data_IF_196041784227
#
_entry.id   IF_196041784227
#
_cell.length_a   1.000
_cell.length_b   1.000
_cell.length_c   1.000
_cell.angle_alpha   90.00
_cell.angle_beta   90.00
_cell.angle_gamma   90.00
#
_symmetry.space_group_name_H-M   'P 1'
#
loop_
_entity.id
_entity.type
_entity.pdbx_description
1 polymer ?
#
# COMPACT_ATOMS: atom_id res chain seq x y z
N UNK A 1 32.99 5.60 -16.46
CA UNK A 1 31.41 5.62 -17.82
C UNK A 1 30.35 5.83 -16.87
N UNK A 2 29.89 7.12 -16.58
CA UNK A 2 28.59 7.10 -16.14
C UNK A 2 27.63 6.54 -16.92
N UNK A 3 27.29 5.06 -16.89
CA UNK A 3 26.20 4.73 -17.92
C UNK A 3 24.65 5.05 -16.79
N UNK A 4 24.43 6.21 -17.91
CA UNK A 4 22.75 6.49 -17.64
C UNK A 4 21.91 5.85 -18.17
N UNK A 5 21.64 5.19 -16.94
CA UNK A 5 20.42 3.99 -17.59
C UNK A 5 19.14 5.62 -17.39
N UNK A 6 18.78 5.17 -18.19
CA UNK A 6 17.23 5.69 -18.62
C UNK A 6 16.24 5.69 -17.88
N UNK A 7 16.09 6.75 -16.64
CA UNK A 7 14.73 6.51 -15.39
C UNK A 7 13.95 6.35 -16.43
N UNK A 8 12.82 5.30 -16.26
CA UNK A 8 11.31 4.55 -16.82
C UNK A 8 10.81 5.69 -15.89
N UNK A 9 9.48 6.10 -17.23
CA UNK A 9 8.73 7.07 -17.22
C UNK A 9 7.55 6.41 -15.73
N UNK A 10 7.80 5.36 -16.16
CA UNK A 10 6.56 5.03 -15.14
C UNK A 10 6.41 5.20 -13.76
N UNK A 11 6.40 6.13 -12.79
CA UNK A 11 5.74 6.28 -11.50
C UNK A 11 5.55 4.48 -10.79
N UNK A 12 6.02 4.54 -10.02
CA UNK A 12 5.32 3.33 -8.98
C UNK A 12 4.72 3.03 -8.59
N UNK A 13 3.38 2.19 -8.45
CA UNK A 13 2.17 2.34 -8.40
C UNK A 13 2.54 2.46 -6.60
N UNK A 14 1.20 3.07 -5.93
CA UNK A 14 1.66 3.08 -4.49
C UNK A 14 0.64 1.57 -4.52
N UNK A 15 0.93 1.08 -2.90
CA UNK A 15 0.88 0.18 -2.57
C UNK A 15 -0.94 -0.03 -2.42
N UNK A 16 -1.57 1.28 -1.81
CA UNK A 16 -2.45 1.30 -2.09
C UNK A 16 -3.74 1.35 -3.57
N UNK A 17 -3.17 1.49 -4.15
CA UNK A 17 -3.93 2.00 -5.44
C UNK A 17 -3.71 0.46 -6.11
N UNK A 18 -2.77 -0.34 -5.82
CA UNK A 18 -2.41 -2.07 -6.29
C UNK A 18 -3.61 -2.56 -5.38
N UNK A 19 -3.63 -2.61 -3.96
CA UNK A 19 -4.69 -2.90 -3.42
C UNK A 19 -6.05 -2.62 -3.64
N UNK A 20 -6.08 -1.85 -3.79
CA UNK A 20 -7.85 -1.24 -4.46
C UNK A 20 -8.06 -1.68 -6.27
N UNK A 21 -7.45 -1.66 -6.70
CA UNK A 21 -7.60 -2.19 -8.37
C UNK A 21 -7.28 -3.46 -8.53
N UNK A 22 -6.06 -3.94 -8.35
CA UNK A 22 -6.01 -5.32 -8.43
C UNK A 22 -6.28 -6.71 -7.78
N UNK A 23 -6.94 -6.23 -6.30
CA UNK A 23 -7.68 -6.96 -5.10
C UNK A 23 -8.74 -6.73 -4.71
N UNK A 24 -9.39 -5.48 -3.80
CA UNK A 24 -10.82 -5.15 -3.40
C UNK A 24 -11.93 -4.65 -4.45
N UNK A 25 -11.27 -4.85 -5.69
CA UNK A 25 -12.50 -4.29 -6.48
C UNK A 25 -12.59 -5.53 -7.38
N UNK A 26 -11.36 -6.11 -7.93
CA UNK A 26 -11.78 -7.72 -8.13
C UNK A 26 -12.11 -8.65 -7.55
N UNK A 27 -12.15 -8.41 -5.96
CA UNK A 27 -12.67 -9.58 -5.66
C UNK A 27 -14.25 -8.95 -4.83
N UNK A 28 -14.39 -8.06 -5.69
CA UNK A 28 -16.00 -7.39 -4.80
C UNK A 28 -15.46 -6.80 -3.07
N UNK A 29 -14.67 -6.38 -3.02
CA UNK A 29 -14.38 -6.17 -1.33
C UNK A 29 -14.92 -4.49 -1.58
N UNK A 30 -15.96 -4.03 -0.66
CA UNK A 30 -16.05 -3.01 -0.24
C UNK A 30 -15.13 -2.31 0.67
N UNK A 31 -14.75 -0.93 1.17
CA UNK A 31 -13.84 -0.63 2.08
C UNK A 31 -14.10 -1.08 2.96
N UNK A 32 -15.70 -1.06 3.56
CA UNK A 32 -15.79 -1.20 4.86
C UNK A 32 -15.64 -2.59 4.81
N UNK A 33 -16.35 -3.46 4.34
CA UNK A 33 -16.18 -4.83 4.24
C UNK A 33 -14.68 -5.61 4.51
N UNK A 34 -13.78 -4.90 3.97
CA UNK A 34 -12.19 -5.79 3.85
C UNK A 34 -11.83 -4.92 5.04
N UNK A 35 -12.15 -3.86 5.86
CA UNK A 35 -11.75 -3.02 7.02
C UNK A 35 -12.54 -3.84 8.70
N UNK A 36 -13.50 -4.38 8.00
CA UNK A 36 -14.02 -5.39 9.32
C UNK A 36 -12.86 -6.50 9.25
N UNK A 37 -12.77 -7.27 7.85
CA UNK A 37 -11.67 -8.59 8.05
C UNK A 37 -10.43 -8.01 8.32
N UNK A 38 -9.76 -7.06 8.29
CA UNK A 38 -8.42 -6.35 8.93
C UNK A 38 -8.33 -6.40 10.66
N UNK A 39 -9.75 -6.04 11.13
CA UNK A 39 -10.04 -5.80 12.59
C UNK A 39 -9.96 -7.19 13.22
N UNK A 40 -10.87 -8.25 12.67
CA UNK A 40 -11.12 -9.64 12.77
C UNK A 40 -9.56 -10.14 12.94
N UNK A 41 -8.66 -9.54 12.34
CA UNK A 41 -7.33 -10.51 11.91
C UNK A 41 -6.20 -9.96 12.88
N UNK A 42 -6.38 -8.36 13.31
CA UNK A 42 -5.46 -7.63 14.33
C UNK A 42 -5.60 -8.54 15.71
N UNK A 43 -4.48 -8.46 16.32
CA UNK A 43 -4.16 -8.76 17.45
C UNK A 43 -4.71 -7.65 18.49
N UNK A 44 -4.64 -6.41 17.97
CA UNK A 44 -5.29 -5.25 18.96
C UNK A 44 -6.15 -4.87 18.97
N UNK A 45 -6.58 -4.63 20.11
CA UNK A 45 -8.57 -4.46 19.94
C UNK A 45 -8.36 -2.71 18.79
N UNK A 46 -8.51 -2.83 17.68
CA UNK A 46 -9.08 -1.76 17.08
C UNK A 46 -10.24 -0.92 16.18
N UNK A 47 -10.71 0.14 16.64
CA UNK A 47 -12.28 0.29 16.15
C UNK A 47 -12.47 0.17 14.50
N UNK A 48 -13.64 0.05 14.15
CA UNK A 48 -13.57 -0.56 13.00
C UNK A 48 -13.68 0.87 12.15
N UNK A 49 -14.15 2.00 13.08
CA UNK A 49 -14.17 3.19 11.96
C UNK A 49 -12.37 4.06 11.68
N UNK A 50 -11.86 3.27 12.52
CA UNK A 50 -10.42 4.00 12.79
C UNK A 50 -9.80 2.98 11.99
N UNK A 51 -10.07 2.00 11.23
CA UNK A 51 -9.52 0.92 10.23
C UNK A 51 -9.78 1.18 8.96
N UNK A 52 -11.40 1.63 8.94
CA UNK A 52 -11.96 2.20 7.38
C UNK A 52 -10.91 3.21 7.20
N UNK A 53 -10.84 4.37 8.26
CA UNK A 53 -9.62 5.65 7.91
C UNK A 53 -8.40 5.57 7.63
N UNK A 54 -7.77 4.52 8.18
CA UNK A 54 -6.50 4.03 8.14
C UNK A 54 -6.78 3.60 5.93
N UNK A 55 -7.65 2.80 5.95
CA UNK A 55 -7.89 1.99 4.52
C UNK A 55 -7.70 3.13 3.92
N UNK A 56 -9.04 4.15 3.85
CA UNK A 56 -9.29 4.91 3.06
C UNK A 56 -8.06 6.16 3.03
N UNK A 57 -7.20 6.37 4.00
CA UNK A 57 -6.13 6.97 3.73
C UNK A 57 -5.19 6.47 2.39
N UNK A 58 -4.41 5.17 3.02
CA UNK A 58 -4.03 4.31 2.18
C UNK A 58 -4.05 3.86 0.60
N UNK A 59 -5.32 3.86 0.15
CA UNK A 59 -6.16 3.64 -0.60
C UNK A 59 -5.82 4.87 -1.65
N UNK A 60 -5.91 5.93 -1.07
CA UNK A 60 -6.06 7.48 -1.65
C UNK A 60 -4.53 7.77 -1.69
N UNK A 61 -3.70 7.17 -1.26
CA UNK A 61 -2.34 7.56 -1.46
C UNK A 61 -1.80 8.44 -0.10
N UNK A 62 -2.30 8.34 0.53
CA UNK A 62 -2.23 9.55 1.78
C UNK A 62 -1.63 9.06 2.81
N UNK A 63 -1.62 7.41 2.57
CA UNK A 63 -0.87 7.43 4.39
C UNK A 63 -0.16 6.06 3.37
N UNK A 64 1.03 5.95 4.10
CA UNK A 64 2.30 5.14 3.81
C UNK A 64 1.71 2.98 4.00
N UNK A 65 2.10 2.27 3.60
CA UNK A 65 2.04 1.32 3.59
C UNK A 65 3.06 0.68 5.09
N UNK A 66 2.63 0.47 6.37
CA UNK A 66 3.26 -0.21 7.57
C UNK A 66 3.70 -1.18 7.32
N UNK A 67 4.67 -1.76 8.04
CA UNK A 67 5.00 -3.13 8.22
C UNK A 67 3.26 -4.27 8.95
N UNK A 68 2.72 -3.23 10.06
CA UNK A 68 1.55 -3.74 10.61
C UNK A 68 0.80 -3.90 9.60
N UNK A 69 0.23 -3.46 9.05
CA UNK A 69 -0.58 -3.34 7.80
C UNK A 69 -0.45 -3.88 6.72
N UNK A 70 0.64 -4.28 5.82
CA UNK A 70 1.28 -5.00 5.17
C UNK A 70 0.93 -6.30 5.73
N UNK A 71 1.36 -7.20 7.12
CA UNK A 71 1.00 -7.97 7.62
C UNK A 71 -0.64 -8.57 7.81
N UNK A 72 -1.37 -7.52 7.86
CA UNK A 72 -2.65 -7.32 8.79
C UNK A 72 -3.56 -8.04 7.01
N UNK A 73 -3.19 -7.18 5.85
CA UNK A 73 -3.64 -7.36 4.54
C UNK A 73 -3.33 -8.90 3.85
N UNK A 74 -1.94 -8.96 4.04
CA UNK A 74 -1.57 -10.50 3.78
C UNK A 74 -2.21 -11.86 4.41
N UNK A 75 -2.54 -11.66 5.61
CA UNK A 75 -3.17 -12.56 6.46
C UNK A 75 -4.81 -13.08 5.78
N UNK A 76 -5.39 -11.75 5.30
CA UNK A 76 -6.63 -11.10 4.59
C UNK A 76 -7.18 -11.97 3.32
N UNK A 77 -5.49 -11.40 2.02
CA UNK A 77 -5.69 -11.86 1.17
C UNK A 77 -4.49 -12.82 0.75
N UNK A 78 -3.98 -13.81 1.43
CA UNK A 78 -2.83 -14.70 1.56
C UNK A 78 -2.18 -14.09 0.61
N UNK A 79 -1.20 -12.57 0.96
CA UNK A 79 0.03 -12.68 -0.04
C UNK A 79 0.69 -12.34 0.95
N UNK A 80 2.02 -11.80 0.38
CA UNK A 80 3.25 -11.60 1.39
C UNK A 80 3.39 -10.18 1.92
N UNK A 81 3.47 -10.11 3.14
CA UNK A 81 3.93 -8.91 3.17
C UNK A 81 5.23 -8.06 2.57
N UNK A 82 5.77 -8.83 2.63
CA UNK A 82 6.93 -8.13 1.92
C UNK A 82 7.20 -8.00 0.63
N UNK A 83 5.92 -7.68 -0.21
CA UNK A 83 5.52 -7.59 -1.38
C UNK A 83 4.82 -6.29 -1.05
N UNK A 84 3.84 -6.09 -0.24
CA UNK A 84 3.35 -4.86 -0.17
C UNK A 84 4.59 -3.63 0.07
N UNK A 85 5.49 -4.20 1.09
CA UNK A 85 6.47 -3.33 1.61
C UNK A 85 7.44 -2.70 0.34
N UNK A 86 7.76 -3.78 -0.64
CA UNK A 86 8.56 -3.93 -1.74
C UNK A 86 7.68 -2.78 -2.45
N UNK A 87 6.66 -2.86 -2.77
CA UNK A 87 5.25 -1.63 -3.50
C UNK A 87 6.00 -0.12 -2.29
N UNK A 88 5.26 -0.01 -1.67
CA UNK A 88 5.88 1.20 -0.64
C UNK A 88 7.70 1.33 -0.89
N UNK A 89 8.47 0.82 -0.61
CA UNK A 89 9.74 1.33 -0.85
C UNK A 89 9.82 1.64 -2.31
N UNK A 90 9.97 1.07 -3.62
CA UNK A 90 9.59 1.72 -4.87
C UNK A 90 9.40 2.68 -5.21
N UNK A 91 7.83 2.92 -4.31
CA UNK A 91 7.46 4.67 -4.45
C UNK A 91 8.31 5.76 -3.84
N UNK A 92 8.68 5.46 -2.79
CA UNK A 92 9.37 6.13 -1.66
C UNK A 92 10.66 6.64 -2.57
N UNK A 93 11.35 5.53 -3.09
CA UNK A 93 12.42 6.11 -3.72
C UNK A 93 12.31 6.91 -4.40
N UNK A 94 11.23 6.34 -5.29
CA UNK A 94 11.15 7.23 -6.62
C UNK A 94 10.79 8.46 -6.05
N UNK A 95 10.18 8.64 -5.54
CA UNK A 95 9.80 10.56 -5.20
C UNK A 95 10.82 11.20 -4.42
N UNK A 96 11.87 10.31 -3.13
CA UNK A 96 13.00 10.98 -3.48
C UNK A 96 13.96 11.79 -4.51
N UNK A 97 14.11 10.55 -5.63
CA UNK A 97 14.81 10.76 -6.49
C UNK A 97 14.41 11.97 -7.31
N UNK A 98 13.05 12.18 -7.14
CA UNK A 98 12.11 13.17 -8.09
C UNK A 98 12.96 14.21 -7.47
N UNK A 99 12.80 14.40 -6.28
CA UNK A 99 12.78 15.60 -5.02
C UNK A 99 14.34 15.78 -5.62
N UNK A 100 15.57 15.06 -5.55
CA UNK A 100 16.99 15.06 -5.36
C UNK A 100 17.14 15.53 -7.00
N UNK A 101 16.45 14.85 -8.15
CA UNK A 101 17.21 15.42 -9.25
C UNK A 101 16.47 16.59 -10.00
N UNK A 102 15.18 17.58 -9.27
CA UNK A 102 14.82 18.44 -9.59
C UNK A 102 15.67 19.36 -8.64
N UNK A 103 16.45 19.36 -7.98
CA UNK A 103 17.40 20.33 -7.33
C UNK A 103 18.95 20.83 -8.11
#
# INVERSE_FOLDING_TARGET
>A
MAFKKKRSDRIPSHPGEVLKNLWLDELGYSQSGFAEELVSMSPKKVAKTTMRTKLNELINGRRSMSAEFAVLISKVLKTSPKMWMSLQTNRDIWEVEEKVNAA
#
